data_IF_866944905496
#
_entry.id   IF_866944905496
#
_cell.length_a   1.000
_cell.length_b   1.000
_cell.length_c   1.000
_cell.angle_alpha   90.00
_cell.angle_beta   90.00
_cell.angle_gamma   90.00
#
_symmetry.space_group_name_H-M   'P 1'
#
loop_
_entity.id
_entity.type
_entity.pdbx_description
1 polymer ?
#
# COMPACT_ATOMS: atom_id res chain seq x y z
N UNK A 1 -73.88 11.39 -24.78
CA UNK A 1 -73.09 11.80 -24.29
C UNK A 1 -71.59 11.67 -23.86
N UNK A 2 -70.78 11.20 -24.57
CA UNK A 2 -69.19 10.44 -24.47
C UNK A 2 -67.92 11.39 -23.50
N UNK A 3 -67.77 10.94 -22.15
CA UNK A 3 -66.90 12.05 -21.74
C UNK A 3 -65.55 11.30 -22.38
N UNK A 4 -64.86 12.80 -22.83
CA UNK A 4 -62.98 12.48 -23.13
C UNK A 4 -62.37 11.68 -22.00
N UNK A 5 -61.58 10.88 -22.47
CA UNK A 5 -60.77 9.99 -21.28
C UNK A 5 -60.27 10.91 -20.78
N UNK A 6 -59.46 10.80 -19.52
CA UNK A 6 -58.37 11.47 -18.70
C UNK A 6 -57.18 11.13 -19.18
N UNK A 7 -56.86 11.95 -19.85
CA UNK A 7 -55.25 11.43 -20.22
C UNK A 7 -54.48 11.91 -18.78
N UNK A 8 -53.56 10.78 -18.62
CA UNK A 8 -52.33 11.30 -17.73
C UNK A 8 -51.70 12.20 -17.87
N UNK A 9 -51.78 13.21 -17.06
CA UNK A 9 -51.25 14.63 -16.64
C UNK A 9 -49.56 13.91 -15.90
N UNK A 10 -48.54 13.61 -16.41
CA UNK A 10 -47.86 13.19 -16.19
C UNK A 10 -46.78 14.74 -15.07
N UNK A 11 -47.22 14.30 -14.07
CA UNK A 11 -46.73 16.25 -13.81
C UNK A 11 -45.37 15.76 -13.42
N UNK A 12 -44.35 16.40 -14.05
CA UNK A 12 -43.11 16.71 -14.47
C UNK A 12 -42.97 17.65 -13.47
N UNK A 13 -42.60 17.62 -12.46
CA UNK A 13 -42.17 18.69 -11.29
C UNK A 13 -40.61 19.18 -11.61
N UNK A 14 -40.39 20.34 -11.65
CA UNK A 14 -39.33 21.08 -12.07
C UNK A 14 -38.09 20.70 -11.16
N UNK A 15 -37.41 19.81 -11.41
CA UNK A 15 -36.07 19.46 -10.71
C UNK A 15 -35.87 20.80 -9.89
N UNK A 16 -36.18 21.02 -8.68
CA UNK A 16 -35.55 21.93 -7.43
C UNK A 16 -34.02 21.37 -7.32
N UNK A 17 -33.16 22.72 -8.25
CA UNK A 17 -31.75 22.40 -8.09
C UNK A 17 -31.21 23.42 -6.74
N UNK A 18 -32.36 23.54 -5.98
CA UNK A 18 -31.99 24.27 -4.53
C UNK A 18 -32.16 22.97 -3.49
N UNK A 19 -33.05 21.89 -3.51
CA UNK A 19 -32.80 21.04 -2.91
C UNK A 19 -31.28 20.00 -2.94
N UNK A 20 -30.42 20.20 -4.05
CA UNK A 20 -28.97 19.57 -3.71
C UNK A 20 -28.55 20.33 -2.93
N UNK A 21 -28.44 20.80 -1.49
CA UNK A 21 -27.63 20.68 -0.41
C UNK A 21 -26.66 19.58 -0.75
N UNK A 22 -25.13 20.49 -1.20
CA UNK A 22 -23.99 19.47 -1.43
C UNK A 22 -23.77 19.66 0.18
N UNK A 23 -24.12 18.31 0.71
CA UNK A 23 -23.07 18.84 2.30
C UNK A 23 -21.88 18.79 2.04
N UNK A 24 -20.89 19.75 1.56
CA UNK A 24 -19.59 19.99 2.22
C UNK A 24 -19.30 19.61 3.79
N UNK A 25 -19.85 19.15 4.33
CA UNK A 25 -19.67 18.76 5.50
C UNK A 25 -18.03 18.35 5.55
N UNK A 26 -17.14 18.90 6.10
CA UNK A 26 -15.63 18.40 6.01
C UNK A 26 -15.43 16.84 5.69
N UNK A 27 -15.10 16.81 4.75
CA UNK A 27 -14.09 15.38 3.93
C UNK A 27 -13.91 15.31 5.69
N UNK A 28 -14.03 14.34 7.19
CA UNK A 28 -12.99 14.27 7.90
C UNK A 28 -12.65 12.89 7.61
N UNK A 29 -10.45 12.78 7.21
CA UNK A 29 -10.05 11.51 7.11
C UNK A 29 -10.24 10.39 8.07
N UNK A 30 -10.96 8.83 8.08
CA UNK A 30 -11.15 8.14 9.19
C UNK A 30 -9.53 7.68 9.38
N UNK A 31 -8.69 7.53 8.72
CA UNK A 31 -7.27 7.07 8.95
C UNK A 31 -6.36 8.10 8.57
N UNK A 32 -5.76 8.38 9.48
CA UNK A 32 -4.58 9.32 9.04
C UNK A 32 -3.27 8.74 8.55
N UNK A 33 -3.19 9.65 7.14
CA UNK A 33 -1.97 8.91 6.19
C UNK A 33 -0.66 8.73 7.05
N UNK A 34 -0.24 9.89 7.61
CA UNK A 34 0.86 10.17 7.98
C UNK A 34 0.83 9.22 9.64
N UNK A 35 -0.09 8.66 10.16
CA UNK A 35 -0.37 7.48 11.27
C UNK A 35 -0.04 6.50 10.72
N UNK A 36 -0.08 6.11 9.11
CA UNK A 36 0.33 4.94 8.70
C UNK A 36 1.38 4.79 8.30
N UNK A 37 1.77 5.83 7.78
CA UNK A 37 3.14 6.14 7.62
C UNK A 37 4.39 5.85 9.06
N UNK A 38 4.24 6.52 9.64
CA UNK A 38 5.21 6.84 11.20
C UNK A 38 5.03 4.87 12.11
N UNK A 39 3.81 4.08 11.64
CA UNK A 39 3.52 2.99 12.08
C UNK A 39 4.75 1.74 11.37
N UNK A 40 4.56 2.22 9.90
CA UNK A 40 5.58 1.22 9.07
C UNK A 40 6.90 1.58 9.43
N UNK A 41 7.45 3.11 9.57
CA UNK A 41 8.73 3.25 10.19
C UNK A 41 9.22 2.58 11.50
N UNK A 42 8.35 2.53 12.10
CA UNK A 42 8.98 1.84 13.44
C UNK A 42 8.61 0.53 13.35
N UNK A 43 7.93 -0.40 12.56
CA UNK A 43 7.83 -1.80 12.15
C UNK A 43 7.50 -1.71 10.57
N UNK A 44 7.71 -2.25 9.52
CA UNK A 44 7.42 -2.77 8.64
C UNK A 44 6.22 -3.70 8.86
N UNK A 45 4.69 -3.25 8.02
CA UNK A 45 3.95 -4.00 7.91
C UNK A 45 3.01 -3.45 9.18
N UNK A 46 3.08 -2.26 9.89
CA UNK A 46 2.17 -1.99 10.95
C UNK A 46 1.45 -0.90 10.42
N UNK A 47 2.10 -0.27 9.47
CA UNK A 47 0.69 0.79 8.46
C UNK A 47 -0.15 -0.31 7.82
N UNK A 48 -0.10 -1.11 7.03
CA UNK A 48 -0.67 -2.08 6.59
C UNK A 48 -1.87 -2.97 7.50
N UNK A 49 -0.98 -2.98 8.51
CA UNK A 49 -2.12 -3.58 9.81
C UNK A 49 -3.03 -2.37 10.22
N UNK A 50 -2.53 -0.93 10.23
CA UNK A 50 -3.67 -0.26 10.51
C UNK A 50 -4.38 0.08 9.26
N UNK A 51 -4.20 -0.10 8.51
CA UNK A 51 -5.06 0.35 6.97
C UNK A 51 -5.85 -1.15 6.42
N UNK A 52 -6.09 -2.08 8.09
CA UNK A 52 -6.45 -3.58 7.12
C UNK A 52 -6.09 -4.20 5.97
N UNK A 53 -5.14 -4.00 5.48
CA UNK A 53 -4.56 -4.59 4.07
C UNK A 53 -3.63 -6.03 4.80
N UNK A 54 -3.99 -7.00 5.75
CA UNK A 54 -3.11 -7.97 6.66
C UNK A 54 -2.74 -8.65 5.32
N UNK A 55 -2.65 -8.87 3.95
CA UNK A 55 -3.01 -9.71 2.95
C UNK A 55 -0.99 -9.13 2.79
N UNK A 56 -0.76 -8.03 3.10
CA UNK A 56 0.67 -7.73 2.44
C UNK A 56 1.72 -7.62 3.82
N UNK A 57 1.19 -8.09 4.99
CA UNK A 57 2.08 -8.57 5.61
C UNK A 57 3.08 -9.40 5.80
N UNK A 58 2.39 -10.53 5.43
CA UNK A 58 3.36 -11.88 5.03
C UNK A 58 4.34 -11.49 3.77
N UNK A 59 3.68 -10.80 2.70
CA UNK A 59 5.08 -10.69 1.89
C UNK A 59 5.83 -9.68 2.00
N UNK A 60 5.33 -8.63 2.92
CA UNK A 60 6.44 -7.89 3.47
C UNK A 60 7.63 -8.65 3.94
N UNK A 61 7.25 -9.33 5.19
CA UNK A 61 8.20 -10.04 5.65
C UNK A 61 9.13 -11.21 5.08
N UNK A 62 8.29 -11.95 4.35
CA UNK A 62 8.96 -12.58 3.35
C UNK A 62 9.94 -11.82 2.21
N UNK A 63 9.62 -11.10 1.96
CA UNK A 63 10.95 -10.35 0.85
C UNK A 63 11.89 -9.72 2.05
N UNK A 64 11.39 -8.81 2.98
CA UNK A 64 12.61 -8.43 4.10
C UNK A 64 13.23 -10.01 4.97
N UNK A 65 12.73 -10.98 5.01
CA UNK A 65 13.28 -12.08 5.37
C UNK A 65 14.37 -12.96 4.47
N UNK A 66 14.15 -13.20 3.37
CA UNK A 66 14.79 -13.52 1.87
C UNK A 66 16.01 -12.41 2.18
N UNK A 67 16.08 -11.24 2.08
CA UNK A 67 16.93 -10.09 1.54
C UNK A 67 18.23 -10.35 2.94
N UNK A 68 17.35 -10.23 4.26
CA UNK A 68 18.45 -10.43 5.04
C UNK A 68 18.97 -11.50 4.83
N UNK A 69 18.64 -12.85 4.38
CA UNK A 69 19.29 -14.40 4.36
C UNK A 69 20.42 -13.77 3.88
N UNK A 70 20.17 -13.24 2.82
CA UNK A 70 20.98 -12.97 1.31
C UNK A 70 21.71 -12.08 1.99
N UNK A 71 21.76 -11.03 2.42
CA UNK A 71 22.64 -9.99 3.16
C UNK A 71 23.92 -10.92 3.79
N UNK A 72 23.01 -11.48 4.91
CA UNK A 72 24.10 -12.74 6.00
C UNK A 72 24.93 -13.44 5.23
N UNK A 73 24.33 -14.22 4.37
CA UNK A 73 25.26 -15.07 3.55
C UNK A 73 25.97 -14.59 2.76
N UNK A 74 26.07 -13.54 1.95
CA UNK A 74 27.26 -13.07 1.35
C UNK A 74 28.16 -12.09 1.98
N UNK A 75 27.58 -11.22 3.46
CA UNK A 75 28.59 -11.05 4.44
C UNK A 75 29.21 -12.00 5.22
N UNK A 76 28.94 -13.28 5.34
CA UNK A 76 29.87 -14.57 5.91
C UNK A 76 30.54 -14.96 4.62
N UNK A 77 30.52 -15.12 3.39
CA UNK A 77 31.91 -15.38 2.50
C UNK A 77 32.20 -14.20 1.81
N UNK A 78 31.57 -12.73 2.06
CA UNK A 78 32.95 -11.95 2.11
C UNK A 78 33.99 -12.10 3.56
N UNK A 79 33.43 -12.42 4.94
CA UNK A 79 34.58 -12.34 5.75
C UNK A 79 35.09 -13.97 5.82
N UNK A 80 34.85 -14.81 5.02
CA UNK A 80 35.44 -16.37 4.88
C UNK A 80 36.75 -15.17 3.90
N UNK A 81 36.27 -14.79 2.61
CA UNK A 81 37.26 -14.87 1.82
C UNK A 81 38.39 -13.88 2.07
N UNK A 82 38.00 -12.73 2.67
CA UNK A 82 38.82 -11.51 3.43
C UNK A 82 39.58 -12.00 4.33
N UNK A 83 39.46 -13.01 4.99
CA UNK A 83 40.50 -13.92 6.14
C UNK A 83 41.46 -14.97 5.36
N UNK A 84 40.99 -15.59 4.61
CA UNK A 84 42.07 -16.00 3.39
C UNK A 84 42.78 -15.03 2.77
N UNK A 85 42.03 -14.41 2.38
CA UNK A 85 43.00 -13.62 1.75
C UNK A 85 44.59 -12.69 2.53
N UNK A 86 43.70 -12.33 3.98
CA UNK A 86 44.62 -12.21 5.07
C UNK A 86 46.20 -13.12 5.23
N UNK A 87 45.49 -14.23 5.15
CA UNK A 87 46.63 -15.32 5.86
C UNK A 87 47.39 -15.50 4.68
N UNK A 88 47.15 -15.21 3.50
CA UNK A 88 47.74 -15.51 2.00
C UNK A 88 49.58 -14.77 2.30
N UNK A 89 50.11 -15.60 1.91
CA UNK A 89 51.63 -15.08 2.07
C UNK A 89 51.93 -13.85 1.05
N UNK A 90 51.42 -14.58 -0.18
CA UNK A 90 51.43 -13.46 -0.80
C UNK A 90 50.11 -12.52 -1.50
N UNK A 91 49.77 -11.27 -0.79
CA UNK A 91 48.80 -10.49 -1.17
C UNK A 91 48.34 -10.02 -2.60
N UNK A 92 48.25 -11.08 -3.45
CA UNK A 92 48.32 -10.72 -4.92
C UNK A 92 46.82 -10.21 -5.05
N UNK A 93 46.30 -9.07 -5.69
CA UNK A 93 45.11 -8.49 -6.28
C UNK A 93 44.28 -9.47 -7.29
N UNK A 94 45.31 -10.59 -7.51
CA UNK A 94 45.02 -11.31 -8.80
C UNK A 94 44.42 -12.92 -8.29
N UNK A 95 44.41 -12.39 -7.00
CA UNK A 95 44.27 -14.03 -6.08
C UNK A 95 42.59 -14.20 -6.16
N UNK A 96 42.12 -15.79 -6.15
CA UNK A 96 41.09 -15.84 -5.89
C UNK A 96 39.98 -15.37 -4.80
N UNK A 97 40.89 -15.59 -3.66
CA UNK A 97 40.04 -14.81 -2.44
C UNK A 97 40.14 -13.34 -2.77
N UNK A 98 40.93 -12.77 -2.84
CA UNK A 98 40.53 -11.16 -3.08
C UNK A 98 39.57 -11.05 -3.94
N UNK A 99 39.13 -11.90 -4.99
CA UNK A 99 38.19 -11.11 -6.19
C UNK A 99 37.07 -12.30 -5.75
N UNK A 100 37.08 -13.16 -4.85
CA UNK A 100 36.21 -13.72 -4.23
C UNK A 100 35.16 -12.51 -3.07
N UNK A 101 36.14 -12.05 -2.51
CA UNK A 101 36.33 -10.85 -1.10
C UNK A 101 35.01 -9.87 -1.88
N UNK A 102 35.80 -9.28 -2.95
CA UNK A 102 35.46 -7.83 -3.71
C UNK A 102 33.72 -8.46 -4.31
N UNK A 103 33.66 -9.81 -4.89
CA UNK A 103 32.16 -9.75 -5.10
C UNK A 103 31.42 -9.88 -4.27
N UNK A 104 31.67 -10.87 -3.20
CA UNK A 104 30.87 -10.91 -2.08
C UNK A 104 30.69 -9.61 -1.55
N UNK A 105 31.37 -9.12 -1.26
CA UNK A 105 31.34 -7.03 -0.65
C UNK A 105 30.29 -6.50 -1.77
N UNK A 106 30.43 -6.95 -2.81
CA UNK A 106 29.76 -6.08 -3.60
C UNK A 106 27.94 -6.37 -3.29
N UNK A 107 27.69 -7.66 -3.78
CA UNK A 107 26.78 -8.83 -3.65
C UNK A 107 26.32 -8.39 -2.45
N UNK A 108 26.65 -8.35 -1.59
CA UNK A 108 25.98 -7.88 0.15
C UNK A 108 25.83 -6.40 -0.03
N UNK A 109 26.18 -5.54 -0.46
CA UNK A 109 26.09 -4.27 -0.58
C UNK A 109 24.65 -3.93 -1.64
N UNK A 110 24.93 -4.36 -2.54
CA UNK A 110 23.53 -4.23 -3.05
C UNK A 110 22.29 -4.78 -2.66
N UNK A 111 22.33 -5.67 -2.34
CA UNK A 111 21.42 -6.64 -0.86
C UNK A 111 21.07 -5.22 -0.13
N UNK A 112 21.52 -5.12 0.22
CA UNK A 112 21.37 -3.68 1.30
C UNK A 112 20.52 -2.56 1.00
N UNK A 113 21.55 -2.15 -0.37
CA UNK A 113 20.21 -1.01 -0.93
C UNK A 113 19.16 -2.27 -1.38
N UNK A 114 19.18 -3.41 -1.89
CA UNK A 114 17.74 -4.13 -1.70
C UNK A 114 16.57 -4.06 -1.02
N UNK A 115 17.32 -4.15 0.61
CA UNK A 115 16.52 -4.10 1.58
C UNK A 115 16.04 -2.22 2.47
N UNK A 116 16.54 -1.35 1.98
CA UNK A 116 16.39 -0.45 1.91
C UNK A 116 15.48 0.33 1.19
N UNK A 117 15.51 -0.37 -0.64
CA UNK A 117 14.49 0.13 -1.64
C UNK A 117 12.74 -0.66 -0.97
N UNK A 118 12.86 -1.86 -0.78
CA UNK A 118 11.67 -2.54 0.27
C UNK A 118 11.10 -1.69 1.18
N UNK A 119 11.85 -1.49 1.94
CA UNK A 119 11.30 -0.18 3.00
C UNK A 119 11.08 0.33 2.79
N UNK A 120 11.95 1.55 1.92
CA UNK A 120 10.74 2.60 1.18
C UNK A 120 9.47 2.54 0.35
N UNK A 121 9.72 1.56 0.03
CA UNK A 121 8.19 0.85 -1.28
C UNK A 121 7.01 0.91 -0.07
N UNK A 122 7.30 -0.04 1.02
CA UNK A 122 6.33 -0.43 2.39
C UNK A 122 5.97 0.90 2.99
N UNK A 123 6.49 2.18 2.93
CA UNK A 123 6.10 3.18 3.39
C UNK A 123 5.25 4.27 2.95
N UNK A 124 5.41 3.93 1.34
CA UNK A 124 4.58 4.51 -0.03
C UNK A 124 3.67 4.01 0.27
N UNK A 125 3.25 2.35 0.43
CA UNK A 125 2.47 1.44 0.17
C UNK A 125 1.87 2.03 1.37
N UNK A 126 2.04 2.26 2.94
CA UNK A 126 1.12 2.23 3.70
C UNK A 126 0.37 4.07 3.58
N UNK A 127 0.94 4.76 3.05
CA UNK A 127 0.74 6.34 3.12
C UNK A 127 -0.70 5.91 1.59
N UNK A 128 -0.18 5.68 0.48
CA UNK A 128 -1.35 5.30 -0.22
C UNK A 128 -2.20 4.68 -0.02
N UNK A 129 -1.82 3.57 0.74
CA UNK A 129 -3.87 2.88 1.14
C UNK A 129 -4.26 3.29 2.12
N UNK A 130 -3.90 3.97 2.98
CA UNK A 130 -4.26 5.06 4.47
C UNK A 130 -5.68 6.35 3.28
N UNK A 131 -4.82 6.52 2.56
CA UNK A 131 -5.77 7.92 1.56
C UNK A 131 -6.64 7.07 0.42
N UNK A 132 -6.28 5.70 0.18
CA UNK A 132 -7.28 4.89 -0.52
C UNK A 132 -8.47 4.48 0.27
N UNK A 133 -8.21 3.80 1.19
CA UNK A 133 -9.49 3.84 2.36
C UNK A 133 -10.21 4.11 2.56
N UNK A 134 -10.65 5.92 2.63
CA UNK A 134 -11.53 6.83 3.11
C UNK A 134 -12.31 6.98 1.37
N UNK A 135 -11.43 6.32 0.25
CA UNK A 135 -12.28 6.53 -0.71
C UNK A 135 -13.31 5.41 -1.15
N UNK A 136 -12.94 4.10 -0.48
CA UNK A 136 -13.39 3.22 -0.49
C UNK A 136 -14.77 2.96 0.59
N UNK A 137 -14.76 3.87 1.88
CA UNK A 137 -15.25 3.68 2.93
C UNK A 137 -16.74 5.11 2.49
N UNK A 138 -16.58 5.61 1.62
CA UNK A 138 -17.36 6.48 0.95
C UNK A 138 -17.71 6.14 -0.14
N UNK A 139 -17.47 5.47 -0.55
CA UNK A 139 -18.28 4.21 -1.92
C UNK A 139 -19.19 3.28 -1.20
N UNK A 140 -18.45 2.54 -0.11
CA UNK A 140 -19.69 1.83 0.02
C UNK A 140 -20.69 2.48 1.12
N UNK A 141 -20.75 3.36 1.20
CA UNK A 141 -22.06 4.07 1.85
C UNK A 141 -23.23 4.22 0.45
N UNK A 142 -23.58 3.27 -0.10
CA UNK A 142 -24.94 3.92 -1.56
C UNK A 142 -25.57 4.80 -0.34
N UNK A 143 -26.46 5.36 -0.78
CA UNK A 143 -26.93 6.28 -1.05
C UNK A 143 -28.21 5.62 -0.70
N UNK A 144 -28.50 4.63 0.36
CA UNK A 144 -29.67 3.81 0.40
C UNK A 144 -30.93 4.38 1.00
N UNK A 145 -31.32 5.43 0.25
CA UNK A 145 -33.10 6.18 0.39
C UNK A 145 -33.37 6.53 -1.19
N UNK A 146 -33.38 6.39 -1.94
CA UNK A 146 -33.79 5.65 -2.67
C UNK A 146 -34.97 5.23 -3.10
N UNK A 147 -36.07 5.29 -2.19
CA UNK A 147 -37.13 4.77 -1.77
C UNK A 147 -37.73 5.39 -2.63
N UNK A 148 -38.43 3.99 -3.88
CA UNK A 148 -39.32 4.52 -5.19
C UNK A 148 -40.74 4.09 -4.67
N UNK A 149 -41.32 5.14 -3.97
CA UNK A 149 -42.80 4.74 -3.57
C UNK A 149 -43.74 4.64 -4.39
N UNK A 150 -43.87 3.10 -5.33
CA UNK A 150 -45.47 3.24 -6.07
C UNK A 150 -46.61 2.96 -5.47
N UNK A 151 -47.33 4.24 -5.33
CA UNK A 151 -47.98 4.49 -4.78
C UNK A 151 -49.51 4.01 -5.81
N UNK A 152 -49.53 3.28 -6.13
CA UNK A 152 -50.74 2.38 -6.90
C UNK A 152 -52.45 2.73 -6.20
N UNK A 153 -53.27 3.88 -6.52
CA UNK A 153 -54.12 4.20 -6.05
C UNK A 153 -55.47 3.06 -7.27
N UNK A 154 -55.99 2.15 -6.43
CA UNK A 154 -56.98 1.41 -6.78
C UNK A 154 -58.18 2.24 -6.81
#
# INVERSE_FOLDING_TARGET
>A
MISPPKYLQAQIQPFDSNSVKIDTSKFEMKKSPWGAVLKSAILPGFGQFYNESYWKIPVIWGVLGYLGYQWNRNNNLYIQNRDEYARSTLKDPTSYFYKAREFYKDQRDQVAVYIGLTYLLNLVDAYVDAHLFDFDVSRSNPISNYQLSLKINF
#
